data_IF_112299715993
#
_entry.id   IF_112299715993
#
_cell.length_a   1.000
_cell.length_b   1.000
_cell.length_c   1.000
_cell.angle_alpha   90.00
_cell.angle_beta   90.00
_cell.angle_gamma   90.00
#
_symmetry.space_group_name_H-M   'P 1'
#
loop_
_entity.id
_entity.type
_entity.pdbx_description
1 polymer ?
#
# COMPACT_ATOMS: atom_id res chain seq x y z
N UNK A 1 54.97 37.63 3.51
CA UNK A 1 54.53 36.19 2.49
C UNK A 1 53.42 35.00 3.00
N UNK A 2 53.63 35.22 4.48
CA UNK A 2 52.69 34.10 4.97
C UNK A 2 50.99 33.88 4.63
N UNK A 3 50.41 35.68 4.63
CA UNK A 3 49.13 35.78 4.86
C UNK A 3 48.72 35.37 3.51
N UNK A 4 49.46 35.90 2.35
CA UNK A 4 48.90 34.87 0.77
C UNK A 4 48.64 33.99 0.51
N UNK A 5 49.93 32.56 1.26
CA UNK A 5 49.82 31.90 1.09
C UNK A 5 48.15 30.87 1.86
N UNK A 6 47.95 31.93 2.98
CA UNK A 6 46.60 31.66 3.81
C UNK A 6 45.40 31.98 3.96
N UNK A 7 45.11 32.92 2.79
CA UNK A 7 44.10 33.48 2.29
C UNK A 7 44.24 32.63 0.79
N UNK A 8 45.33 31.71 0.33
CA UNK A 8 45.13 31.21 -1.16
C UNK A 8 44.68 29.86 -0.36
N UNK A 9 45.35 29.44 0.35
CA UNK A 9 44.98 27.40 0.99
C UNK A 9 43.36 27.73 1.84
N UNK A 10 42.80 29.20 2.13
CA UNK A 10 41.33 29.06 2.61
C UNK A 10 40.27 29.07 1.69
N UNK A 11 40.84 29.86 0.44
CA UNK A 11 40.00 29.95 -0.94
C UNK A 11 39.89 28.73 -1.68
N UNK A 12 41.18 27.94 -1.20
CA UNK A 12 41.32 26.48 -2.21
C UNK A 12 40.01 25.63 -1.12
N UNK A 13 40.39 25.50 -0.23
CA UNK A 13 39.12 24.96 1.17
C UNK A 13 37.86 25.38 0.31
N UNK A 14 37.49 26.27 0.84
CA UNK A 14 35.85 26.99 0.41
C UNK A 14 35.76 26.53 -0.85
N UNK A 15 36.84 26.39 -1.66
CA UNK A 15 36.25 25.90 -3.31
C UNK A 15 36.12 24.88 -3.29
N UNK A 16 36.41 23.86 -2.79
CA UNK A 16 36.72 22.27 -2.92
C UNK A 16 35.19 22.03 -1.69
N UNK A 17 34.81 22.88 -0.93
CA UNK A 17 33.12 22.08 0.20
C UNK A 17 32.61 22.77 -1.16
N UNK A 18 32.09 23.98 -2.38
CA UNK A 18 31.49 23.98 -3.34
C UNK A 18 31.32 22.93 -4.03
N UNK A 19 31.84 22.16 -4.60
CA UNK A 19 32.07 21.08 -5.39
C UNK A 19 31.22 19.91 -4.76
N UNK A 20 31.39 19.48 -3.30
CA UNK A 20 30.36 18.76 -3.13
C UNK A 20 28.83 18.83 -3.00
N UNK A 21 28.21 19.82 -3.91
CA UNK A 21 26.79 19.95 -4.14
C UNK A 21 25.96 18.83 -4.84
N UNK A 22 24.94 18.07 -4.34
CA UNK A 22 23.94 18.09 -5.02
C UNK A 22 24.39 16.22 -5.94
N UNK A 23 24.25 15.49 -5.07
CA UNK A 23 23.81 13.62 -5.66
C UNK A 23 22.24 13.78 -5.19
N UNK A 24 21.51 14.41 -3.88
CA UNK A 24 20.38 14.50 -3.79
C UNK A 24 19.24 14.37 -4.60
N UNK A 25 19.27 14.94 -5.57
CA UNK A 25 18.23 14.44 -6.62
C UNK A 25 17.62 13.45 -7.50
N UNK A 26 18.59 12.33 -7.75
CA UNK A 26 19.02 11.03 -8.69
C UNK A 26 18.01 10.32 -7.96
N UNK A 27 17.53 9.90 -6.32
CA UNK A 27 16.93 9.36 -5.82
C UNK A 27 15.54 9.32 -5.88
N UNK A 28 15.08 11.09 -5.96
CA UNK A 28 13.82 11.03 -5.71
C UNK A 28 12.54 11.08 -7.30
N UNK A 29 13.06 10.95 -8.16
CA UNK A 29 12.44 10.04 -9.68
C UNK A 29 11.96 9.08 -9.68
N UNK A 30 10.75 8.71 -9.84
CA UNK A 30 10.40 7.04 -9.87
C UNK A 30 10.63 7.15 -11.54
N UNK A 31 10.82 5.34 -11.96
CA UNK A 31 10.54 4.86 -13.07
C UNK A 31 12.12 5.42 -14.09
N UNK A 32 13.06 5.64 -13.81
CA UNK A 32 14.62 5.93 -14.60
C UNK A 32 14.70 5.04 -15.20
N UNK A 33 15.20 4.99 -16.20
CA UNK A 33 15.80 4.14 -17.66
C UNK A 33 14.69 3.04 -18.61
N UNK A 34 13.90 3.84 -18.95
CA UNK A 34 12.43 3.34 -19.37
C UNK A 34 12.89 2.54 -20.82
N UNK A 35 13.78 2.66 -21.22
CA UNK A 35 13.85 1.87 -22.80
C UNK A 35 13.80 0.33 -22.27
N UNK A 36 14.08 -0.23 -21.50
CA UNK A 36 14.01 -1.79 -21.72
C UNK A 36 12.48 -2.38 -21.60
N UNK A 37 11.85 -1.29 -21.13
CA UNK A 37 10.34 -1.85 -20.35
C UNK A 37 9.38 -1.31 -21.84
N UNK A 38 9.62 -0.34 -22.50
CA UNK A 38 9.06 0.06 -23.78
C UNK A 38 9.53 -1.22 -24.62
N UNK A 39 10.51 -1.91 -24.65
CA UNK A 39 10.76 -3.06 -25.63
C UNK A 39 10.80 -4.07 -25.40
N UNK A 40 9.46 -4.38 -23.61
CA UNK A 40 9.40 -5.92 -23.51
C UNK A 40 8.17 -6.20 -23.39
N UNK A 41 7.76 -6.95 -24.77
CA UNK A 41 6.02 -7.54 -24.67
C UNK A 41 5.44 -7.95 -23.12
N UNK A 42 4.69 -7.38 -22.55
CA UNK A 42 3.84 -8.29 -21.43
C UNK A 42 3.15 -8.86 -22.13
N UNK A 43 3.24 -10.60 -22.06
CA UNK A 43 2.26 -11.64 -21.97
C UNK A 43 1.44 -10.95 -21.12
N UNK A 44 0.03 -10.94 -20.85
CA UNK A 44 -0.68 -10.92 -19.66
C UNK A 44 -1.07 -11.68 -19.27
N UNK A 45 -0.02 -12.45 -17.98
CA UNK A 45 -0.59 -13.04 -17.20
C UNK A 45 -1.56 -12.93 -15.98
N UNK A 46 -2.78 -13.27 -16.79
CA UNK A 46 -4.01 -12.65 -15.89
C UNK A 46 -4.46 -13.99 -14.43
N UNK A 47 -3.00 -13.95 -14.03
CA UNK A 47 -3.43 -14.85 -12.96
C UNK A 47 -4.30 -14.01 -11.90
N UNK A 48 -5.84 -14.67 -12.27
CA UNK A 48 -7.12 -14.11 -11.24
C UNK A 48 -6.15 -14.04 -9.69
N UNK A 49 -6.93 -12.98 -9.11
CA UNK A 49 -6.88 -13.19 -7.72
C UNK A 49 -7.34 -14.21 -7.06
N UNK A 50 -6.82 -15.64 -5.91
CA UNK A 50 -7.26 -16.49 -5.39
C UNK A 50 -7.96 -16.15 -4.20
N UNK A 51 -8.84 -16.53 -3.77
CA UNK A 51 -9.46 -16.58 -2.05
C UNK A 51 -8.94 -17.30 -1.36
N UNK A 52 -8.55 -16.67 -0.54
CA UNK A 52 -7.64 -17.05 0.78
C UNK A 52 -9.03 -17.27 2.25
N UNK A 53 -8.42 -18.22 2.93
CA UNK A 53 -8.87 -17.70 4.56
C UNK A 53 -9.05 -16.63 5.02
N UNK A 54 -10.22 -16.28 5.44
CA UNK A 54 -11.12 -15.04 6.23
C UNK A 54 -11.40 -14.36 5.26
N UNK A 55 -11.02 -14.12 4.07
CA UNK A 55 -11.97 -13.31 2.98
C UNK A 55 -13.70 -13.62 3.04
N UNK A 56 -13.80 -12.31 2.90
CA UNK A 56 -15.42 -12.27 2.79
C UNK A 56 -15.96 -12.01 1.51
N UNK A 57 -16.55 -12.60 1.40
CA UNK A 57 -17.09 -12.68 -0.65
C UNK A 57 -18.75 -12.05 -0.53
N UNK A 58 -18.89 -11.97 -1.43
CA UNK A 58 -20.48 -11.52 -1.95
C UNK A 58 -20.85 -12.74 -3.35
N UNK A 59 -21.84 -13.03 -3.58
CA UNK A 59 -21.92 -14.23 -4.12
C UNK A 59 -23.63 -13.70 -4.66
N UNK A 60 -23.84 -13.38 -6.02
CA UNK A 60 -24.99 -13.36 -6.50
C UNK A 60 -25.16 -14.06 -7.71
N UNK A 61 -26.77 -14.84 -7.86
CA UNK A 61 -26.96 -15.88 -8.68
C UNK A 61 -28.32 -14.73 -9.15
N UNK A 62 -28.25 -14.92 -10.99
CA UNK A 62 -29.17 -14.44 -11.46
C UNK A 62 -29.60 -15.31 -12.38
N UNK A 63 -31.30 -15.30 -12.89
CA UNK A 63 -31.66 -15.84 -13.84
C UNK A 63 -32.59 -15.44 -14.25
N UNK A 64 -33.24 -15.43 -16.05
CA UNK A 64 -34.15 -15.24 -16.40
C UNK A 64 -35.45 -15.50 -15.72
N UNK A 65 -35.45 -16.29 -14.20
CA UNK A 65 -37.02 -15.92 -13.34
C UNK A 65 -36.07 -15.57 -12.40
N UNK A 66 -36.30 -14.54 -11.57
CA UNK A 66 -35.48 -13.78 -10.55
C UNK A 66 -36.20 -14.45 -9.13
N UNK A 67 -37.61 -14.83 -8.73
CA UNK A 67 -38.19 -15.74 -8.18
C UNK A 67 -37.38 -17.12 -7.76
N UNK A 68 -36.71 -18.03 -9.03
CA UNK A 68 -36.01 -18.91 -8.75
C UNK A 68 -34.35 -18.79 -8.59
N UNK A 69 -33.77 -17.80 -8.62
CA UNK A 69 -32.71 -17.25 -8.02
C UNK A 69 -32.97 -16.64 -6.46
N UNK A 70 -34.36 -16.42 -5.96
CA UNK A 70 -34.12 -15.49 -4.78
C UNK A 70 -33.71 -16.47 -3.53
N UNK A 71 -33.88 -17.57 -3.39
CA UNK A 71 -33.66 -18.23 -2.15
C UNK A 71 -31.98 -18.91 -2.30
N UNK A 72 -31.23 -17.92 -3.19
CA UNK A 72 -29.85 -18.24 -3.36
C UNK A 72 -29.32 -17.25 -2.97
N UNK A 73 -29.74 -15.62 -3.00
CA UNK A 73 -29.46 -14.78 -2.79
C UNK A 73 -30.20 -13.93 -1.96
N UNK A 74 -29.35 -14.37 -0.32
CA UNK A 74 -29.91 -13.88 0.88
C UNK A 74 -29.07 -12.36 0.91
N UNK A 75 -30.09 -11.70 1.23
CA UNK A 75 -29.84 -10.66 1.46
C UNK A 75 -30.23 -10.17 3.24
N UNK A 76 -29.00 -9.61 3.50
CA UNK A 76 -29.12 -9.06 4.98
C UNK A 76 -29.43 -7.68 5.19
N UNK A 77 -31.31 -8.22 5.55
CA UNK A 77 -31.93 -6.65 6.18
C UNK A 77 -31.05 -6.24 7.40
N UNK A 78 -30.52 -5.53 7.56
CA UNK A 78 -29.60 -5.22 8.81
C UNK A 78 -30.37 -4.56 9.71
N UNK A 79 -31.02 -5.32 10.34
CA UNK A 79 -32.15 -4.35 11.10
C UNK A 79 -31.08 -3.69 12.46
N UNK A 80 -30.91 -2.53 12.00
CA UNK A 80 -29.72 -1.63 12.98
C UNK A 80 -30.45 -2.00 14.80
N UNK A 81 -29.85 -2.64 14.96
CA UNK A 81 -30.14 -2.51 16.88
C UNK A 81 -29.78 -1.38 17.26
N UNK A 82 -30.36 -0.50 16.79
CA UNK A 82 -30.61 1.06 17.72
C UNK A 82 -31.58 0.70 18.46
N UNK A 83 -31.07 1.04 19.59
CA UNK A 83 -31.73 1.32 21.57
C UNK A 83 -32.91 2.35 20.96
N UNK A 84 -34.16 1.45 21.65
CA UNK A 84 -35.47 2.12 21.65
C UNK A 84 -35.13 3.82 21.50
N UNK A 85 -35.78 4.45 20.76
CA UNK A 85 -35.74 5.52 20.74
C UNK A 85 -36.21 6.38 19.54
N UNK A 86 -37.63 5.86 18.99
CA UNK A 86 -38.70 7.04 18.51
C UNK A 86 -38.16 8.11 17.32
N UNK A 87 -37.52 7.41 16.35
CA UNK A 87 -37.69 8.43 14.75
C UNK A 87 -38.09 7.56 13.61
N UNK A 88 -39.25 7.67 12.89
CA UNK A 88 -39.89 7.19 12.05
C UNK A 88 -39.12 7.91 11.11
N UNK A 89 -37.84 7.74 10.21
CA UNK A 89 -37.28 8.22 9.30
C UNK A 89 -37.09 7.33 8.50
N UNK A 90 -37.70 7.71 6.66
CA UNK A 90 -37.57 6.34 5.98
C UNK A 90 -35.85 6.57 5.51
N UNK A 91 -35.90 5.22 6.68
CA UNK A 91 -34.22 4.78 5.95
C UNK A 91 -34.25 3.79 4.90
N UNK A 92 -33.48 4.10 3.90
CA UNK A 92 -33.65 3.14 2.96
C UNK A 92 -32.62 2.40 3.46
N UNK A 93 -33.05 1.22 3.77
CA UNK A 93 -32.88 -0.52 3.98
C UNK A 93 -32.37 -0.43 2.79
N UNK A 94 -31.14 -0.38 2.81
CA UNK A 94 -30.14 -0.44 1.44
C UNK A 94 -29.57 -2.29 2.02
N UNK A 95 -30.29 -2.74 1.17
CA UNK A 95 -30.44 -4.70 1.05
C UNK A 95 -29.16 -4.84 0.28
N UNK A 96 -28.38 -5.35 1.09
CA UNK A 96 -26.97 -5.90 0.64
C UNK A 96 -26.96 -7.19 0.59
N UNK A 97 -26.68 -7.75 -0.28
CA UNK A 97 -26.15 -9.34 -0.48
C UNK A 97 -25.48 -9.82 0.53
N UNK A 98 -25.93 -10.98 1.04
CA UNK A 98 -25.13 -11.71 2.31
C UNK A 98 -23.40 -11.95 2.12
N UNK A 99 -22.68 -11.49 3.03
CA UNK A 99 -21.42 -11.76 3.02
C UNK A 99 -21.09 -13.31 3.33
N UNK A 100 -20.54 -14.04 3.05
CA UNK A 100 -19.99 -15.03 3.34
C UNK A 100 -18.42 -15.03 3.68
N UNK A 101 -17.83 -15.39 4.96
CA UNK A 101 -16.99 -15.65 5.10
C UNK A 101 -16.25 -16.78 5.12
N UNK A 102 -14.75 -17.10 4.11
CA UNK A 102 -14.18 -18.16 4.28
C UNK A 102 -13.60 -18.80 5.53
N UNK A 103 -13.77 -19.98 5.43
CA UNK A 103 -13.17 -20.22 7.18
C UNK A 103 -11.65 -20.74 7.30
N UNK A 104 -11.04 -21.13 8.21
CA UNK A 104 -9.76 -21.45 7.78
C UNK A 104 -9.48 -22.60 7.27
N UNK A 105 -10.41 -23.59 6.83
CA UNK A 105 -10.66 -24.81 5.75
C UNK A 105 -10.79 -24.32 3.88
N UNK A 106 -10.75 -23.04 3.99
CA UNK A 106 -11.32 -22.14 3.05
C UNK A 106 -12.59 -22.91 2.44
N UNK A 107 -13.52 -23.10 3.43
CA UNK A 107 -15.27 -23.16 3.32
C UNK A 107 -16.03 -22.02 3.29
N UNK A 108 -16.92 -21.92 2.62
CA UNK A 108 -18.07 -20.96 2.99
C UNK A 108 -19.11 -21.80 2.73
N UNK A 109 -20.65 -21.21 3.88
CA UNK A 109 -21.88 -22.14 3.97
C UNK A 109 -22.48 -20.89 2.78
N UNK A 110 -22.98 -21.29 1.44
CA UNK A 110 -23.54 -20.41 0.37
C UNK A 110 -25.42 -21.33 0.69
N UNK A 111 -26.16 -20.41 0.77
CA UNK A 111 -27.39 -20.79 0.42
C UNK A 111 -27.59 -22.11 -0.51
N UNK A 112 -29.17 -22.94 0.26
CA UNK A 112 -29.14 -24.17 -0.14
C UNK A 112 -28.20 -25.25 -0.79
N UNK A 113 -27.29 -24.97 -1.46
CA UNK A 113 -26.01 -25.83 -1.75
C UNK A 113 -25.34 -26.06 -0.10
N UNK A 114 -25.63 -25.49 0.39
CA UNK A 114 -24.79 -26.07 1.86
C UNK A 114 -23.21 -25.52 1.83
N UNK A 115 -22.43 -26.21 2.95
CA UNK A 115 -21.16 -26.50 2.35
C UNK A 115 -20.12 -26.31 1.28
N UNK A 116 -19.44 -25.05 0.49
CA UNK A 116 -18.57 -25.30 -0.50
C UNK A 116 -17.23 -24.47 -0.32
N UNK A 117 -16.36 -25.50 -1.05
CA UNK A 117 -15.08 -25.41 -0.83
C UNK A 117 -14.38 -23.92 -1.59
N UNK A 118 -13.68 -22.91 -1.58
CA UNK A 118 -13.68 -22.01 -2.43
C UNK A 118 -11.97 -21.65 -1.94
N UNK A 119 -11.71 -22.15 -0.74
CA UNK A 119 -10.32 -21.48 -0.81
C UNK A 119 -9.27 -21.68 -1.49
N UNK A 120 -8.47 -21.16 -2.38
CA UNK A 120 -6.89 -21.07 -3.79
C UNK A 120 -8.13 -21.09 -4.68
N UNK A 121 -9.22 -21.07 -5.02
CA UNK A 121 -9.60 -20.76 -6.29
C UNK A 121 -9.93 -19.29 -6.55
N UNK A 122 -9.97 -19.26 -8.13
CA UNK A 122 -10.01 -17.86 -8.80
C UNK A 122 -11.52 -17.59 -8.22
N UNK A 123 -12.47 -16.26 -8.87
CA UNK A 123 -13.34 -15.86 -9.23
C UNK A 123 -13.78 -16.43 -9.69
N UNK A 124 -13.53 -16.63 -10.73
CA UNK A 124 -14.38 -17.67 -12.32
C UNK A 124 -14.21 -18.87 -11.95
N UNK A 125 -13.07 -19.76 -11.27
CA UNK A 125 -13.25 -21.26 -10.74
C UNK A 125 -14.71 -21.31 -9.67
N UNK A 126 -14.88 -20.36 -8.84
CA UNK A 126 -15.68 -20.42 -7.93
C UNK A 126 -17.30 -20.14 -8.43
N UNK A 127 -17.07 -19.11 -9.80
CA UNK A 127 -18.54 -18.78 -10.14
C UNK A 127 -19.05 -19.94 -11.18
N UNK A 128 -17.90 -20.81 -11.88
CA UNK A 128 -18.20 -22.05 -12.01
C UNK A 128 -19.00 -23.55 -11.51
N UNK A 129 -17.85 -23.06 -10.41
CA UNK A 129 -18.14 -24.10 -9.00
C UNK A 129 -19.64 -24.09 -9.22
N UNK A 130 -20.20 -22.83 -8.83
CA UNK A 130 -21.62 -22.54 -8.40
C UNK A 130 -22.50 -23.09 -9.51
N UNK A 131 -22.16 -22.73 -10.51
CA UNK A 131 -22.83 -22.75 -11.96
C UNK A 131 -22.93 -24.17 -12.05
N UNK A 132 -22.07 -24.94 -11.60
CA UNK A 132 -22.30 -26.45 -12.04
C UNK A 132 -23.45 -26.94 -10.97
N UNK A 133 -23.07 -26.80 -9.67
CA UNK A 133 -23.87 -27.47 -8.37
C UNK A 133 -25.25 -26.60 -8.49
N UNK A 134 -25.80 -25.63 -9.07
CA UNK A 134 -27.06 -25.17 -9.09
C UNK A 134 -27.78 -25.70 -10.59
N UNK A 135 -27.39 -26.45 -11.48
CA UNK A 135 -27.58 -27.14 -12.47
C UNK A 135 -28.50 -27.85 -12.43
N UNK A 136 -28.97 -28.63 -11.14
CA UNK A 136 -30.00 -29.59 -10.52
C UNK A 136 -31.24 -29.10 -9.61
N UNK A 137 -31.19 -27.35 -9.52
CA UNK A 137 -31.77 -26.97 -9.25
C UNK A 137 -32.76 -25.77 -10.38
N UNK A 138 -31.93 -25.08 -11.00
CA UNK A 138 -32.08 -24.02 -12.17
C UNK A 138 -32.17 -24.75 -13.59
N UNK A 139 -33.21 -25.12 -14.05
CA UNK A 139 -33.15 -25.44 -15.53
C UNK A 139 -32.26 -24.78 -16.36
N UNK A 140 -32.27 -23.60 -16.23
CA UNK A 140 -31.40 -22.58 -16.99
C UNK A 140 -29.95 -22.85 -16.77
N UNK A 141 -29.20 -21.94 -17.35
CA UNK A 141 -27.82 -21.79 -16.88
C UNK A 141 -28.14 -20.22 -15.99
N UNK A 142 -27.45 -20.09 -14.80
CA UNK A 142 -27.55 -18.64 -13.91
C UNK A 142 -26.22 -18.40 -14.44
N UNK A 143 -26.76 -16.69 -14.77
CA UNK A 143 -25.35 -15.92 -14.19
C UNK A 143 -24.94 -15.93 -12.61
N UNK A 144 -23.60 -16.21 -12.09
CA UNK A 144 -23.01 -16.27 -11.16
C UNK A 144 -21.58 -15.01 -10.95
N UNK A 145 -22.18 -13.98 -10.38
CA UNK A 145 -20.60 -13.08 -9.75
C UNK A 145 -20.48 -13.46 -8.94
N UNK A 146 -19.20 -13.23 -8.48
CA UNK A 146 -18.18 -13.29 -6.91
C UNK A 146 -17.56 -12.25 -7.27
N UNK A 147 -17.68 -11.94 -5.60
CA UNK A 147 -16.64 -10.50 -5.71
C UNK A 147 -16.28 -10.65 -4.17
N UNK A 148 -14.63 -10.40 -3.93
CA UNK A 148 -13.93 -9.97 -2.26
C UNK A 148 -14.69 -8.64 -2.08
N UNK A 149 -15.36 -8.63 -1.06
CA UNK A 149 -15.93 -7.30 -0.17
C UNK A 149 -14.79 -6.76 0.07
N UNK A 150 -13.92 -7.64 0.89
CA UNK A 150 -12.86 -6.86 2.19
C UNK A 150 -11.24 -6.66 1.71
N UNK A 151 -11.21 -6.87 -0.08
CA UNK A 151 -10.10 -6.71 -0.57
C UNK A 151 -9.23 -5.62 0.04
N UNK A 152 -8.00 -5.62 0.77
CA UNK A 152 -7.16 -4.51 1.33
C UNK A 152 -5.91 -4.63 1.07
N UNK A 153 -4.65 -3.38 1.06
CA UNK A 153 -3.57 -3.46 1.52
C UNK A 153 -3.32 -2.38 2.47
N UNK A 154 -2.20 -2.63 2.98
CA UNK A 154 -2.00 -1.33 3.94
C UNK A 154 -0.30 -0.94 3.73
N UNK A 155 0.13 0.26 3.43
CA UNK A 155 0.74 1.19 3.18
C UNK A 155 1.66 1.88 4.85
N UNK A 156 2.45 1.87 4.67
CA UNK A 156 3.39 2.03 6.53
C UNK A 156 4.25 2.90 6.02
N UNK A 157 5.07 3.60 7.36
CA UNK A 157 6.27 4.42 6.73
C UNK A 157 6.21 5.32 6.15
N UNK A 158 6.92 6.18 5.39
CA UNK A 158 7.34 7.49 5.68
C UNK A 158 6.67 7.66 4.07
N UNK A 159 5.29 8.16 4.07
CA UNK A 159 4.18 8.26 3.24
C UNK A 159 3.06 8.96 4.19
N UNK A 160 2.75 10.00 2.78
CA UNK A 160 2.08 11.10 3.49
C UNK A 160 0.67 10.47 4.56
N UNK A 161 0.00 9.93 3.85
CA UNK A 161 -1.32 9.04 4.83
C UNK A 161 -0.93 7.90 4.76
N UNK A 162 0.00 7.28 6.26
CA UNK A 162 -0.02 5.47 6.36
C UNK A 162 -1.35 5.40 6.62
N UNK A 163 -1.55 4.21 6.53
CA UNK A 163 -3.48 3.46 6.75
C UNK A 163 -3.56 1.99 5.84
N UNK A 164 -4.51 1.78 6.40
CA UNK A 164 -5.21 0.24 5.93
C UNK A 164 -5.98 1.02 4.39
N UNK A 165 -6.44 0.63 2.47
CA UNK A 165 -6.96 0.86 2.41
C UNK A 165 -7.81 -0.15 1.51
N UNK A 166 -9.19 -0.10 1.41
CA UNK A 166 -10.14 -1.16 0.61
C UNK A 166 -9.81 -1.00 -0.76
N UNK A 167 -9.62 -2.03 -1.54
CA UNK A 167 -9.33 -1.77 -2.63
C UNK A 167 -10.74 -2.12 -3.75
N UNK A 168 -11.73 -1.80 -4.18
CA UNK A 168 -12.72 -1.79 -4.81
C UNK A 168 -12.94 -2.98 -5.69
N UNK A 169 -11.92 -2.96 -6.99
CA UNK A 169 -11.80 -3.49 -7.72
C UNK A 169 -10.80 -5.04 -8.13
N UNK A 170 -10.90 -5.24 -6.92
CA UNK A 170 -9.87 -6.68 -6.01
C UNK A 170 -8.19 -6.57 -7.05
N UNK A 171 -7.96 -5.43 -8.10
CA UNK A 171 -6.88 -4.92 -8.51
C UNK A 171 -5.90 -3.92 -8.43
N UNK A 172 -4.74 -3.76 -7.75
CA UNK A 172 -4.02 -2.82 -7.16
C UNK A 172 -2.54 -3.12 -7.48
N UNK A 173 -1.66 -2.47 -8.19
CA UNK A 173 -0.05 -2.30 -8.24
C UNK A 173 0.15 -1.39 -6.99
N UNK A 174 1.37 -1.29 -6.65
CA UNK A 174 1.88 -0.88 -5.94
C UNK A 174 2.43 0.71 -6.01
N UNK A 175 2.28 1.24 -7.37
CA UNK A 175 2.02 2.58 -7.62
C UNK A 175 0.79 3.39 -7.27
N UNK A 176 -0.35 2.49 -7.19
CA UNK A 176 -1.85 2.94 -7.15
C UNK A 176 -1.92 2.63 -5.53
N UNK A 177 -1.26 1.85 -4.87
CA UNK A 177 -0.93 1.74 -3.48
C UNK A 177 -0.75 2.88 -2.68
N UNK A 178 0.45 3.40 -3.02
CA UNK A 178 1.24 4.70 -2.62
C UNK A 178 -0.11 5.42 -3.14
N UNK A 179 -0.11 6.02 -3.99
CA UNK A 179 -0.92 7.22 -4.54
C UNK A 179 -2.24 7.32 -3.51
N UNK A 180 -2.61 5.93 -3.09
CA UNK A 180 -3.74 6.11 -1.99
C UNK A 180 -3.48 6.64 -0.95
N UNK A 181 -2.20 5.99 -0.33
CA UNK A 181 -1.14 6.44 0.37
C UNK A 181 -0.69 7.88 0.67
N UNK A 182 -1.30 9.00 -0.34
CA UNK A 182 -0.89 9.62 -1.06
C UNK A 182 0.38 10.41 -1.05
N UNK A 183 1.14 9.50 -1.71
CA UNK A 183 2.49 9.34 -2.43
C UNK A 183 3.45 9.14 -1.01
N UNK A 184 5.22 8.65 -1.74
CA UNK A 184 6.06 8.94 -0.61
C UNK A 184 6.43 10.46 -0.42
N UNK A 185 6.77 10.74 0.81
CA UNK A 185 7.12 12.03 1.15
C UNK A 185 8.76 12.49 0.84
N UNK A 186 9.34 13.61 0.81
CA UNK A 186 10.22 14.19 0.27
C UNK A 186 11.70 12.99 1.19
N UNK A 187 11.24 12.45 2.38
CA UNK A 187 11.84 11.51 2.91
C UNK A 187 12.00 10.03 2.96
N UNK A 188 11.03 9.87 1.94
CA UNK A 188 10.60 8.26 1.79
C UNK A 188 11.99 7.72 0.60
N UNK A 189 12.24 6.66 0.92
CA UNK A 189 13.53 6.01 0.09
C UNK A 189 12.56 5.28 -0.98
N UNK A 190 12.98 5.53 -1.78
CA UNK A 190 12.24 5.16 -3.35
C UNK A 190 13.00 4.20 -3.74
N UNK A 191 14.11 3.48 -3.76
CA UNK A 191 14.87 2.74 -3.79
C UNK A 191 14.88 1.64 -2.68
N UNK A 192 14.33 1.76 -1.42
CA UNK A 192 13.70 0.47 -0.71
C UNK A 192 12.45 0.66 0.30
N UNK A 193 11.47 0.45 -0.81
CA UNK A 193 10.44 0.10 -0.96
C UNK A 193 10.19 -1.87 -0.27
N UNK A 194 9.43 -1.71 0.76
CA UNK A 194 9.41 -3.50 1.01
C UNK A 194 7.99 -4.02 0.62
N UNK A 195 7.94 -4.43 0.18
CA UNK A 195 6.96 -5.49 0.25
C UNK A 195 6.67 -6.70 1.12
N UNK A 196 5.57 -6.70 1.72
CA UNK A 196 5.90 -7.77 3.04
C UNK A 196 4.40 -8.75 2.62
N UNK A 197 4.33 -9.86 2.37
CA UNK A 197 3.34 -10.87 1.35
C UNK A 197 3.46 -11.89 2.35
N UNK A 198 1.96 -12.40 3.25
CA UNK A 198 2.12 -13.24 3.38
C UNK A 198 1.63 -14.62 2.19
N UNK A 199 2.47 -15.85 1.81
CA UNK A 199 2.11 -16.88 1.19
C UNK A 199 1.01 -17.90 1.79
N UNK A 200 0.85 -18.75 0.81
CA UNK A 200 -0.36 -19.74 1.27
C UNK A 200 -0.12 -20.83 2.40
N UNK A 201 1.29 -20.99 2.64
CA UNK A 201 1.84 -21.47 3.85
C UNK A 201 2.01 -20.67 5.06
N UNK A 202 1.34 -19.58 4.82
CA UNK A 202 1.54 -18.86 5.97
C UNK A 202 2.82 -18.29 6.36
N UNK A 203 3.43 -18.20 5.17
CA UNK A 203 4.90 -18.09 5.85
C UNK A 203 5.28 -16.17 5.01
N UNK A 204 5.69 -15.27 6.08
CA UNK A 204 6.07 -13.84 5.51
C UNK A 204 7.00 -13.95 4.48
N UNK A 205 6.81 -13.48 3.55
CA UNK A 205 8.01 -12.98 2.42
C UNK A 205 8.20 -11.35 2.61
N UNK A 206 9.41 -10.93 2.51
CA UNK A 206 9.68 -9.56 2.53
C UNK A 206 10.71 -9.37 1.11
N UNK A 207 9.85 -8.56 0.06
CA UNK A 207 10.72 -8.12 -1.23
C UNK A 207 10.79 -7.06 -1.01
N UNK A 208 12.37 -6.36 -1.54
CA UNK A 208 12.48 -4.89 -1.43
C UNK A 208 12.51 -4.80 -2.70
N UNK A 209 11.90 -3.78 -2.71
CA UNK A 209 11.71 -3.04 -4.51
C UNK A 209 12.37 -1.31 -4.95
N UNK A 210 12.70 -1.15 -5.72
CA UNK A 210 13.30 0.07 -6.36
C UNK A 210 12.63 0.52 -7.30
N UNK A 211 11.61 1.71 -6.75
CA UNK A 211 10.70 2.48 -7.47
C UNK A 211 11.71 3.71 -8.10
N UNK A 212 12.98 3.48 -8.32
CA UNK A 212 13.18 4.63 -9.24
C UNK A 212 13.66 3.78 -10.58
N UNK A 213 13.72 1.87 -10.54
CA UNK A 213 13.94 1.63 -11.81
C UNK A 213 12.80 1.58 -12.91
N UNK A 214 12.24 1.66 -13.46
CA UNK A 214 11.44 1.42 -14.80
C UNK A 214 11.42 0.07 -14.54
N UNK A 215 11.89 -1.06 -14.30
CA UNK A 215 12.18 -2.82 -14.28
C UNK A 215 11.06 -3.04 -13.26
N UNK A 216 10.79 -2.17 -12.29
CA UNK A 216 10.16 -2.26 -11.19
C UNK A 216 8.93 -2.87 -11.52
N UNK A 217 8.14 -2.19 -12.50
CA UNK A 217 6.61 -2.60 -13.09
C UNK A 217 6.78 -3.91 -13.67
N UNK A 218 7.67 -4.51 -14.28
CA UNK A 218 8.32 -5.97 -14.66
C UNK A 218 8.11 -6.91 -13.58
N UNK A 219 8.07 -6.66 -12.42
CA UNK A 219 8.24 -7.39 -11.23
C UNK A 219 6.82 -8.22 -10.82
N UNK A 220 7.21 -9.63 -10.67
CA UNK A 220 6.09 -10.21 -10.38
C UNK A 220 5.43 -9.61 -9.10
N UNK A 221 6.15 -9.14 -8.43
CA UNK A 221 5.65 -8.52 -6.76
C UNK A 221 4.92 -6.98 -7.47
N UNK A 222 4.80 -6.27 -8.53
CA UNK A 222 4.32 -5.09 -8.94
C UNK A 222 2.52 -4.82 -8.67
N UNK A 223 2.23 -6.06 -8.65
CA UNK A 223 0.54 -6.42 -8.50
C UNK A 223 0.51 -6.92 -7.36
N UNK A 224 -0.15 -6.15 -6.40
CA UNK A 224 -0.57 -6.58 -4.70
C UNK A 224 -1.31 -7.74 -4.54
N UNK A 225 -1.23 -8.32 -3.82
CA UNK A 225 -2.29 -9.27 -3.25
C UNK A 225 -2.98 -8.96 -1.87
N UNK A 226 -4.37 -9.58 -1.68
CA UNK A 226 -4.71 -9.38 -0.69
C UNK A 226 -4.42 -9.55 0.51
N UNK A 227 -4.31 -8.47 1.92
CA UNK A 227 -3.75 -8.11 2.82
C UNK A 227 -1.83 -7.78 2.69
N UNK A 228 -1.52 -7.61 1.60
CA UNK A 228 -0.20 -6.67 1.50
C UNK A 228 0.05 -6.11 1.92
N UNK A 229 1.41 -5.60 2.47
CA UNK A 229 1.76 -4.82 3.35
C UNK A 229 2.77 -4.13 2.91
N UNK A 230 2.99 -2.49 2.27
CA UNK A 230 4.06 -1.68 1.81
C UNK A 230 4.64 -0.72 2.71
N UNK A 231 5.80 -1.03 3.20
CA UNK A 231 6.23 -0.09 4.46
C UNK A 231 7.20 0.41 3.13
N UNK A 232 7.46 2.21 3.52
CA UNK A 232 8.59 3.00 2.95
C UNK A 232 9.55 3.40 4.04
N UNK A 233 11.02 3.04 3.50
CA UNK A 233 11.55 3.14 4.81
C UNK A 233 11.97 4.66 4.87
N UNK A 234 12.23 5.50 5.93
CA UNK A 234 12.44 6.87 6.00
C UNK A 234 14.47 6.78 5.60
N UNK A 235 14.22 7.96 4.73
CA UNK A 235 15.92 8.43 4.49
C UNK A 235 16.58 8.94 5.58
N UNK A 236 17.76 8.99 5.98
CA UNK A 236 18.83 9.09 6.84
C UNK A 236 18.51 10.44 7.66
N UNK A 237 18.49 11.06 6.94
CA UNK A 237 17.87 12.47 7.14
C UNK A 237 16.78 12.74 7.64
N UNK A 238 15.97 11.63 7.93
CA UNK A 238 14.51 12.03 8.70
C UNK A 238 14.84 11.59 10.09
N UNK A 239 15.61 10.07 10.09
CA UNK A 239 15.94 9.48 10.97
C UNK A 239 17.12 10.17 12.01
N UNK A 240 17.97 10.89 11.79
CA UNK A 240 18.69 11.97 11.98
C UNK A 240 18.20 12.91 13.04
N UNK A 241 17.38 14.10 11.85
CA UNK A 241 16.29 15.07 12.32
C UNK A 241 15.40 14.27 14.05
N UNK A 242 14.90 12.99 13.96
CA UNK A 242 14.52 12.65 15.31
C UNK A 242 15.24 12.41 16.73
N UNK A 243 16.75 12.17 15.93
CA UNK A 243 17.93 12.72 17.09
C UNK A 243 18.85 13.77 17.40
N UNK A 244 18.32 14.76 16.19
CA UNK A 244 19.28 15.89 16.26
C UNK A 244 18.25 17.34 17.04
N UNK A 245 16.99 16.77 16.95
CA UNK A 245 16.25 18.28 17.18
C UNK A 245 16.25 18.73 18.86
N UNK A 246 16.91 17.48 19.49
CA UNK A 246 16.72 17.99 20.83
C UNK A 246 18.16 19.22 21.22
N UNK A 247 19.66 19.07 19.96
CA UNK A 247 20.46 19.39 20.50
C UNK A 247 20.91 20.57 19.70
N UNK A 248 20.19 20.61 18.51
CA UNK A 248 20.93 21.75 17.31
C UNK A 248 20.84 23.18 18.22
N UNK A 249 19.76 23.56 18.97
CA UNK A 249 20.08 25.17 19.67
C UNK A 249 20.89 25.03 20.48
N UNK A 250 21.43 24.09 21.29
CA UNK A 250 22.17 24.54 22.29
C UNK A 250 23.97 24.53 21.30
N UNK A 251 23.66 23.75 20.46
CA UNK A 251 25.53 23.98 19.56
C UNK A 251 25.37 25.07 18.98
N UNK A 252 24.47 25.60 18.27
CA UNK A 252 24.38 27.53 17.86
C UNK A 252 24.86 27.88 18.93
N UNK A 253 24.21 28.38 20.19
CA UNK A 253 24.11 28.99 21.15
C UNK A 253 25.65 28.95 21.73
N UNK A 254 26.01 27.53 22.19
CA UNK A 254 27.56 27.50 22.25
C UNK A 254 28.25 28.16 21.55
N UNK A 255 28.51 27.94 20.41
CA UNK A 255 29.40 28.52 18.93
C UNK A 255 29.29 30.20 18.88
N UNK A 256 28.11 30.32 19.00
CA UNK A 256 27.83 32.01 19.13
C UNK A 256 28.51 32.19 20.31
N UNK A 257 28.56 32.29 21.86
CA UNK A 257 28.83 32.22 22.96
C UNK A 257 29.99 32.37 22.69
N UNK A 258 30.94 31.48 21.64
CA UNK A 258 32.34 31.00 21.57
C UNK A 258 32.95 32.25 20.77
N UNK A 259 32.61 32.28 19.66
CA UNK A 259 32.66 33.49 18.93
C UNK A 259 32.58 34.62 19.16
N UNK A 260 31.42 35.59 20.18
CA UNK A 260 31.67 36.70 21.13
C UNK A 260 32.34 36.77 21.62
N UNK A 261 32.50 35.76 22.83
CA UNK A 261 34.38 35.67 23.62
C UNK A 261 35.22 35.72 23.03
N UNK A 262 35.33 35.30 21.86
CA UNK A 262 36.54 35.21 21.15
C UNK A 262 36.64 36.87 20.77
N UNK A 263 35.61 37.58 20.34
CA UNK A 263 35.53 38.81 19.32
C UNK A 263 35.97 40.07 20.66
N UNK A 264 35.40 39.53 22.11
CA UNK A 264 35.34 40.31 23.05
C UNK A 264 37.09 40.17 23.52
N UNK A 265 37.66 38.66 23.57
CA UNK A 265 39.29 39.26 24.36
C UNK A 265 40.30 39.64 22.79
N UNK A 266 39.77 39.59 21.47
CA UNK A 266 40.61 40.63 20.79
C UNK A 266 40.80 41.96 20.86
N UNK A 267 39.24 42.53 21.28
CA UNK A 267 39.55 43.99 21.17
C UNK A 267 39.88 44.17 23.20
N UNK A 268 39.84 43.80 23.69
CA UNK A 268 40.82 43.64 25.21
C UNK A 268 42.86 43.81 24.97
N UNK A 269 42.47 42.30 23.73
CA UNK A 269 44.20 42.68 23.62
C UNK A 269 45.09 43.45 22.62
N UNK A 270 43.91 44.12 22.13
CA UNK A 270 44.25 45.54 20.89
C UNK A 270 43.95 46.91 21.25
N UNK A 271 43.81 47.03 23.26
CA UNK A 271 44.10 48.14 23.24
C UNK A 271 45.10 47.99 24.19
#
# INVERSE_FOLDING_TARGET
>A
MVMRKLKRLTLGALLAFLLVSCQSYKKVPYLQDTAFVNDTEQSVRQTGVKVMPKDLLTIAVSCSTPELAAPFNLVNSGTANGTEGKTVGQRTASSALQQYLVDNQGNINFPVLGEIHVGGLTKLEIENLIIDKLKVYLKEAPLVTVRIVNYRISVLGEVTKPGSFVVSNEKINLLEALAMAGDLTIYGMRDNVKLIRTGQDNKQEIITMDLNKAETVLSPYYQLQQNDIIYVTPNKTKAKNSDIGTNMGLWFSATSILVSLANILVILLNK
#
